data_IF_681626261774
#
_entry.id   IF_681626261774
#
_cell.length_a   1.000
_cell.length_b   1.000
_cell.length_c   1.000
_cell.angle_alpha   90.00
_cell.angle_beta   90.00
_cell.angle_gamma   90.00
#
_symmetry.space_group_name_H-M   'P 1'
#
loop_
_entity.id
_entity.type
_entity.pdbx_description
1 polymer ?
#
# COMPACT_ATOMS: atom_id res chain seq x y z
N UNK A 1 -1.59 -6.43 -20.68
CA UNK A 1 -0.89 -7.15 -19.04
C UNK A 1 -0.69 -6.04 -18.05
N UNK A 2 -0.76 -6.55 -16.64
CA UNK A 2 0.20 -5.60 -15.88
C UNK A 2 1.21 -5.08 -16.04
N UNK A 3 2.24 -5.76 -16.63
CA UNK A 3 3.55 -5.19 -17.03
C UNK A 3 3.73 -4.11 -17.65
N UNK A 4 3.11 -4.58 -18.80
CA UNK A 4 2.61 -3.09 -19.65
C UNK A 4 1.92 -2.02 -19.22
N UNK A 5 1.20 -2.07 -17.90
CA UNK A 5 0.70 -0.81 -17.68
C UNK A 5 1.57 -0.69 -16.27
N UNK A 6 2.52 -0.87 -15.88
CA UNK A 6 3.44 -0.72 -14.86
C UNK A 6 4.74 -0.27 -15.36
N UNK A 7 4.67 -0.37 -16.94
CA UNK A 7 5.99 -0.08 -17.43
C UNK A 7 7.08 1.16 -17.74
N UNK A 8 5.96 2.27 -16.54
CA UNK A 8 6.58 3.60 -16.38
C UNK A 8 6.70 3.92 -15.17
N UNK A 9 7.78 5.02 -15.10
CA UNK A 9 8.00 5.22 -13.75
C UNK A 9 6.64 6.54 -13.12
N UNK A 10 5.83 6.82 -13.93
CA UNK A 10 4.43 7.71 -13.16
C UNK A 10 3.72 6.47 -12.70
N UNK A 11 3.21 7.07 -11.62
CA UNK A 11 2.25 6.60 -10.37
C UNK A 11 1.01 6.63 -10.83
N UNK A 12 0.46 4.79 -11.93
CA UNK A 12 -1.02 5.09 -12.59
C UNK A 12 -1.82 5.34 -11.40
N UNK A 13 -2.00 4.84 -9.88
CA UNK A 13 -2.69 5.59 -9.14
C UNK A 13 -2.33 6.33 -7.74
N UNK A 14 -1.64 7.40 -8.14
CA UNK A 14 -1.07 8.08 -7.34
C UNK A 14 -0.53 7.49 -6.28
N UNK A 15 0.29 8.54 -5.17
CA UNK A 15 0.84 8.50 -3.95
C UNK A 15 0.20 7.86 -2.85
N UNK A 16 -0.72 8.75 -2.50
CA UNK A 16 -1.95 8.71 -1.59
C UNK A 16 -2.66 7.70 -1.34
N UNK A 17 -2.44 7.07 0.13
CA UNK A 17 -3.47 5.25 0.20
C UNK A 17 -4.88 5.86 0.26
N UNK A 18 -5.32 4.24 0.00
CA UNK A 18 -6.57 4.35 0.24
C UNK A 18 -7.41 5.19 1.66
N UNK A 19 -8.48 6.08 1.23
CA UNK A 19 -8.87 6.85 2.83
C UNK A 19 -9.57 5.55 3.50
N UNK A 20 -10.36 4.59 3.22
CA UNK A 20 -10.95 3.82 3.98
C UNK A 20 -9.64 3.12 5.30
N UNK A 21 -8.94 2.64 4.29
CA UNK A 21 -7.50 2.20 4.94
C UNK A 21 -7.00 3.53 5.81
N UNK A 22 -6.73 4.20 5.62
CA UNK A 22 -6.11 5.82 6.33
C UNK A 22 -7.24 6.13 7.42
N UNK A 23 -8.45 5.63 7.20
CA UNK A 23 -9.81 6.09 8.39
C UNK A 23 -9.72 4.61 9.59
N UNK A 24 -9.30 3.80 9.43
CA UNK A 24 -9.54 2.52 9.78
C UNK A 24 -7.63 2.09 10.54
N UNK A 25 -6.63 2.73 10.08
CA UNK A 25 -5.54 2.14 10.35
C UNK A 25 -5.65 1.77 12.00
N UNK A 26 -5.75 2.60 12.58
CA UNK A 26 -5.35 2.76 14.19
C UNK A 26 -6.39 1.33 14.67
N UNK A 27 -7.75 0.79 14.10
CA UNK A 27 -7.89 -0.03 14.79
C UNK A 27 -7.30 -1.48 13.93
N UNK A 28 -6.91 -1.57 13.44
CA UNK A 28 -5.54 -2.91 12.75
C UNK A 28 -5.08 -3.23 14.06
N UNK A 29 -4.37 -4.33 14.73
CA UNK A 29 -3.69 -4.72 15.68
C UNK A 29 -2.13 -4.36 14.77
N UNK A 30 -1.34 -4.18 15.45
CA UNK A 30 0.12 -3.66 15.31
C UNK A 30 0.93 -5.07 15.34
N UNK A 31 1.76 -5.32 14.09
CA UNK A 31 3.14 -6.20 14.13
C UNK A 31 2.58 -6.85 12.25
N UNK A 32 2.87 -7.85 11.92
CA UNK A 32 3.04 -8.36 10.53
C UNK A 32 1.85 -8.22 9.54
N UNK A 33 2.12 -7.58 8.08
CA UNK A 33 0.77 -7.56 7.38
C UNK A 33 1.41 -7.45 5.91
N UNK A 34 0.53 -8.68 5.54
CA UNK A 34 0.59 -8.94 3.62
C UNK A 34 -0.26 -8.29 3.08
N UNK A 35 0.50 -7.22 1.94
CA UNK A 35 -0.13 -6.66 0.91
C UNK A 35 -0.16 -7.34 -0.20
N UNK A 36 -1.71 -7.94 -0.38
CA UNK A 36 -1.63 -8.61 -1.93
C UNK A 36 -1.62 -7.51 -3.18
N UNK A 37 -0.99 -7.93 -3.99
CA UNK A 37 -1.74 -6.92 -5.30
C UNK A 37 -1.65 -5.21 -5.03
N UNK A 38 -0.66 -4.99 -4.19
CA UNK A 38 -0.80 -3.78 -3.58
C UNK A 38 -0.19 -2.52 -5.07
N UNK A 39 0.17 -3.28 -6.10
CA UNK A 39 0.94 -2.72 -7.51
C UNK A 39 1.88 -1.51 -6.99
N UNK A 40 1.65 -0.26 -7.24
CA UNK A 40 3.01 0.55 -6.82
C UNK A 40 3.09 0.74 -5.23
N UNK A 41 2.23 0.38 -4.18
CA UNK A 41 2.98 0.21 -2.99
C UNK A 41 2.34 1.15 -1.94
N UNK A 42 1.23 2.11 -2.91
CA UNK A 42 1.05 3.12 -2.22
C UNK A 42 0.30 2.56 -0.39
N UNK A 43 -0.49 1.48 -0.45
CA UNK A 43 -0.97 1.40 1.16
C UNK A 43 0.16 0.56 2.13
N UNK A 44 0.73 -0.06 1.59
CA UNK A 44 2.05 -1.27 1.95
C UNK A 44 2.81 0.07 2.45
N UNK A 45 3.77 1.07 1.90
CA UNK A 45 4.12 2.37 2.45
C UNK A 45 3.60 3.01 3.58
N UNK A 46 2.38 3.52 3.28
CA UNK A 46 1.66 4.24 4.60
C UNK A 46 1.57 3.33 5.47
N UNK A 47 1.36 2.00 5.46
CA UNK A 47 1.24 0.90 6.99
C UNK A 47 2.98 0.72 7.40
N UNK A 48 4.11 1.10 6.61
CA UNK A 48 5.12 0.79 7.07
C UNK A 48 5.27 2.16 7.82
N UNK A 49 4.67 3.12 7.22
CA UNK A 49 4.84 4.45 8.24
C UNK A 49 4.73 4.40 9.71
N UNK A 50 2.95 3.74 9.16
CA UNK A 50 2.05 3.63 10.77
C UNK A 50 2.86 2.22 11.58
N UNK A 51 3.98 2.00 11.18
CA UNK A 51 4.83 1.06 11.90
C UNK A 51 4.23 -0.26 12.02
N UNK A 52 3.77 -0.69 10.90
CA UNK A 52 3.08 -2.68 10.58
C UNK A 52 4.98 -2.67 10.11
N UNK A 53 4.96 -4.07 10.22
CA UNK A 53 6.22 -5.11 10.07
C UNK A 53 5.61 -5.54 8.27
N UNK A 54 5.89 -5.05 7.14
CA UNK A 54 4.83 -5.10 5.75
C UNK A 54 6.01 -5.95 5.08
N UNK A 55 4.88 -6.99 4.20
CA UNK A 55 5.37 -8.10 3.45
C UNK A 55 4.24 -7.46 1.88
N UNK A 56 4.77 -7.01 0.81
CA UNK A 56 4.12 -6.63 -0.12
C UNK A 56 4.16 -7.36 -1.69
#
# INVERSE_FOLDING_TARGET
MWDEKYNDEEYVYGTEPNDFLKEHVEQLPKGRVLCLADGEGRNSVFLAEQGFDVTA
#
